data_IF_734079553018
#
_entry.id   IF_734079553018
#
_cell.length_a   1.000
_cell.length_b   1.000
_cell.length_c   1.000
_cell.angle_alpha   90.00
_cell.angle_beta   90.00
_cell.angle_gamma   90.00
#
_symmetry.space_group_name_H-M   'P 1'
#
loop_
_entity.id
_entity.type
_entity.pdbx_description
1 polymer ?
#
# COMPACT_ATOMS: atom_id res chain seq x y z
N UNK A 1 11.87 13.55 -13.32
CA UNK A 1 10.42 12.54 -13.77
C UNK A 1 9.95 12.23 -12.30
N UNK A 2 8.51 13.05 -11.51
CA UNK A 2 8.42 13.14 -10.47
C UNK A 2 7.56 11.28 -10.13
N UNK A 3 7.20 11.73 -8.99
CA UNK A 3 6.85 10.42 -8.40
C UNK A 3 5.02 10.01 -9.43
N UNK A 4 4.43 11.33 -8.89
CA UNK A 4 3.00 11.92 -9.92
C UNK A 4 3.23 11.51 -11.15
N UNK A 5 4.17 12.07 -12.09
CA UNK A 5 4.43 11.45 -13.49
C UNK A 5 4.76 10.31 -13.82
N UNK A 6 5.54 9.63 -12.88
CA UNK A 6 5.42 7.98 -13.44
C UNK A 6 4.34 7.27 -12.89
N UNK A 7 3.91 7.67 -11.62
CA UNK A 7 2.20 7.25 -11.37
C UNK A 7 1.40 7.68 -12.53
N UNK A 8 1.15 8.90 -13.14
CA UNK A 8 0.30 9.07 -14.39
C UNK A 8 0.75 8.43 -15.72
N UNK A 9 2.01 8.13 -15.94
CA UNK A 9 2.27 7.13 -17.19
C UNK A 9 1.73 5.82 -17.05
N UNK A 10 2.38 5.19 -15.55
CA UNK A 10 2.07 3.77 -15.54
C UNK A 10 0.18 3.79 -15.16
N UNK A 11 -0.12 4.64 -14.81
CA UNK A 11 -1.80 4.17 -14.66
C UNK A 11 -2.29 3.96 -16.25
N UNK A 12 -1.76 4.61 -17.46
CA UNK A 12 -2.47 4.32 -18.81
C UNK A 12 -2.23 3.26 -19.28
N UNK A 13 -1.37 2.24 -18.63
CA UNK A 13 -0.82 1.12 -19.41
C UNK A 13 -2.15 0.26 -19.22
N UNK A 14 -2.24 -0.62 -19.92
CA UNK A 14 -3.23 -1.90 -19.64
C UNK A 14 -3.25 -2.49 -18.85
N UNK A 15 -4.17 -3.35 -18.00
CA UNK A 15 -3.95 -3.93 -16.54
C UNK A 15 -3.22 -4.82 -16.87
N UNK A 16 -2.23 -5.97 -17.97
CA UNK A 16 -1.91 -6.76 -17.74
C UNK A 16 -0.74 -6.23 -17.43
N UNK A 17 0.07 -5.47 -17.96
CA UNK A 17 0.97 -4.48 -18.37
C UNK A 17 1.53 -3.82 -16.58
N UNK A 18 0.47 -3.36 -16.39
CA UNK A 18 0.41 -3.09 -14.63
C UNK A 18 0.41 -3.66 -13.79
N UNK A 19 -0.24 -5.22 -13.88
CA UNK A 19 0.11 -6.28 -13.14
C UNK A 19 1.42 -6.68 -13.43
N UNK A 20 2.42 -6.92 -14.10
CA UNK A 20 3.43 -6.43 -14.33
C UNK A 20 4.39 -5.72 -14.07
N UNK A 21 4.15 -4.74 -14.19
CA UNK A 21 5.06 -3.55 -13.13
C UNK A 21 5.06 -4.10 -12.28
N UNK A 22 4.20 -3.97 -11.77
CA UNK A 22 3.60 -4.24 -10.11
C UNK A 22 4.22 -5.22 -9.31
N UNK A 23 4.39 -6.63 -10.26
CA UNK A 23 5.24 -7.73 -9.92
C UNK A 23 6.41 -7.19 -9.91
N UNK A 24 7.25 -6.30 -10.73
CA UNK A 24 8.94 -6.47 -10.89
C UNK A 24 9.18 -5.70 -10.03
N UNK A 25 8.29 -4.30 -9.32
CA UNK A 25 8.88 -2.93 -8.42
C UNK A 25 8.64 -4.24 -7.05
N UNK A 26 7.70 -5.37 -7.11
CA UNK A 26 7.58 -6.03 -5.67
C UNK A 26 8.92 -6.61 -5.23
N UNK A 27 8.85 -7.25 -6.38
CA UNK A 27 10.81 -8.21 -6.57
C UNK A 27 11.79 -7.49 -6.24
N UNK A 28 11.47 -6.49 -6.63
CA UNK A 28 12.60 -5.09 -6.77
C UNK A 28 12.76 -5.23 -5.08
N UNK A 29 11.91 -4.95 -4.22
CA UNK A 29 11.89 -5.30 -2.59
C UNK A 29 12.42 -6.07 -1.66
N UNK A 30 12.29 -7.35 -2.25
CA UNK A 30 12.63 -8.67 -1.96
C UNK A 30 14.28 -8.53 -1.01
N UNK A 31 15.05 -7.81 -2.03
CA UNK A 31 16.70 -8.02 -1.63
C UNK A 31 16.76 -6.70 -0.77
N UNK A 32 15.37 -6.16 0.06
CA UNK A 32 16.05 -5.01 0.77
C UNK A 32 16.33 -6.00 2.53
N UNK A 33 17.46 -4.83 2.61
CA UNK A 33 17.83 -5.81 4.76
C UNK A 33 17.06 -5.33 5.24
N UNK A 34 16.69 -6.11 6.44
CA UNK A 34 15.63 -6.02 7.49
C UNK A 34 15.67 -4.66 7.97
N UNK A 35 17.11 -3.88 8.31
CA UNK A 35 17.07 -1.79 8.75
C UNK A 35 16.07 -1.28 7.87
N UNK A 36 16.69 -1.77 6.50
CA UNK A 36 15.51 -0.67 5.48
C UNK A 36 14.36 -0.73 5.70
N UNK A 37 13.73 -2.54 5.87
CA UNK A 37 12.48 -2.72 5.83
C UNK A 37 11.92 -2.07 7.03
N UNK A 38 12.52 -1.84 8.14
CA UNK A 38 11.74 -1.74 9.19
C UNK A 38 11.73 0.27 8.95
N UNK A 39 12.92 0.62 8.74
CA UNK A 39 12.92 2.25 8.23
C UNK A 39 10.95 2.55 7.01
N UNK A 40 10.71 1.50 6.35
CA UNK A 40 10.15 2.12 5.02
C UNK A 40 8.87 1.35 6.21
N UNK A 41 8.93 0.68 6.81
CA UNK A 41 7.65 0.20 7.61
C UNK A 41 6.99 1.50 8.50
N UNK A 42 8.02 2.14 9.43
CA UNK A 42 8.20 3.00 9.87
C UNK A 42 7.46 4.47 9.83
N UNK A 43 8.28 4.66 8.66
CA UNK A 43 7.48 5.91 7.68
C UNK A 43 6.06 5.82 6.86
N UNK A 44 5.63 4.10 7.22
CA UNK A 44 4.50 4.37 6.33
C UNK A 44 3.06 4.22 7.82
N UNK A 45 4.25 3.81 9.13
CA UNK A 45 3.01 3.45 9.87
C UNK A 45 2.70 5.37 10.66
N UNK A 46 3.73 5.88 10.84
CA UNK A 46 3.84 7.27 10.89
C UNK A 46 2.74 8.43 10.08
N UNK A 47 2.91 7.90 8.72
CA UNK A 47 2.04 8.85 7.77
C UNK A 47 0.31 8.17 7.94
N UNK A 48 0.21 6.51 8.13
CA UNK A 48 -1.32 6.26 8.78
C UNK A 48 -1.25 7.02 9.71
N UNK A 49 -0.90 6.89 10.71
CA UNK A 49 -1.28 7.56 11.95
C UNK A 49 -1.79 9.27 11.73
N UNK A 50 -0.55 9.91 11.10
CA UNK A 50 -1.09 10.99 10.98
C UNK A 50 -2.39 11.06 10.48
N UNK A 51 -2.38 10.74 9.20
CA UNK A 51 -3.80 10.85 8.00
C UNK A 51 -4.90 10.25 8.93
N UNK A 52 -4.99 9.42 10.12
CA UNK A 52 -5.85 9.06 11.11
C UNK A 52 -6.20 10.31 11.90
N UNK A 53 -5.04 10.85 12.67
CA UNK A 53 -5.25 11.81 13.42
C UNK A 53 -5.77 12.85 12.49
N UNK A 54 -5.47 13.45 11.26
CA UNK A 54 -5.93 14.18 10.42
C UNK A 54 -7.40 14.27 10.10
N UNK A 55 -7.74 12.91 9.90
CA UNK A 55 -9.09 13.13 9.11
C UNK A 55 -9.51 12.62 7.67
N UNK A 56 -8.00 12.31 6.88
CA UNK A 56 -7.88 12.30 5.64
C UNK A 56 -8.28 10.25 6.04
N UNK A 57 -7.55 9.45 6.70
CA UNK A 57 -8.07 8.38 6.49
C UNK A 57 -9.20 8.36 8.03
N UNK A 58 -10.20 7.17 7.52
CA UNK A 58 -11.23 6.70 8.56
C UNK A 58 -11.02 5.56 9.18
N UNK A 59 -11.13 5.01 10.58
CA UNK A 59 -10.71 4.01 10.93
C UNK A 59 -12.12 2.98 10.76
N UNK A 60 -11.86 1.85 10.62
CA UNK A 60 -13.28 0.99 10.92
C UNK A 60 -13.08 0.34 12.07
N UNK A 61 -14.57 0.64 13.13
CA UNK A 61 -14.57 -0.92 13.99
C UNK A 61 -13.68 -2.15 14.09
N UNK A 62 -12.81 -2.22 14.69
CA UNK A 62 -12.14 -4.01 14.68
C UNK A 62 -13.23 -4.91 14.32
N UNK A 63 -14.31 -5.23 15.39
CA UNK A 63 -14.87 -5.77 15.87
C UNK A 63 -15.80 -5.90 14.33
N UNK A 64 -16.44 -5.07 13.94
CA UNK A 64 -17.33 -5.12 12.39
C UNK A 64 -16.86 -5.42 11.52
N UNK A 65 -15.42 -5.24 10.99
CA UNK A 65 -14.70 -5.00 9.69
C UNK A 65 -14.06 -6.54 10.20
N UNK A 66 -13.54 -7.34 11.57
CA UNK A 66 -13.55 -8.83 11.33
C UNK A 66 -14.83 -9.57 10.92
N UNK A 67 -16.14 -8.95 11.58
CA UNK A 67 -17.07 -9.36 11.28
C UNK A 67 -17.12 -10.25 9.84
N UNK A 68 -17.08 -8.84 9.01
CA UNK A 68 -17.38 -8.43 7.50
C UNK A 68 -16.59 -9.82 7.07
N UNK A 69 -15.20 -9.97 7.16
CA UNK A 69 -13.54 -10.35 6.82
C UNK A 69 -14.62 -12.53 7.00
N UNK A 70 -15.09 -12.73 7.81
CA UNK A 70 -15.20 -13.85 8.33
C UNK A 70 -16.49 -14.37 7.24
N UNK A 71 -17.62 -13.32 7.10
CA UNK A 71 -18.12 -13.36 6.51
C UNK A 71 -18.48 -13.70 4.96
N UNK A 72 -17.22 -13.33 4.28
CA UNK A 72 -16.87 -13.45 3.21
C UNK A 72 -16.26 -14.41 2.53
N UNK A 73 -15.89 -15.05 4.07
CA UNK A 73 -15.14 -16.58 3.39
C UNK A 73 -15.88 -17.66 3.41
N UNK A 74 -17.17 -17.15 4.02
CA UNK A 74 -18.33 -18.26 3.86
C UNK A 74 -18.93 -18.32 2.49
#
# INVERSE_FOLDING_TARGET
MGIDEITAEALKLRPEVRAYLVRELLASLEGLDETEVERLWLEEATRRDEDLGRGKARALPARETLKQVRDRRR
#
